data_IF_483168570098
#
_entry.id   IF_483168570098
#
_cell.length_a   1.000
_cell.length_b   1.000
_cell.length_c   1.000
_cell.angle_alpha   90.00
_cell.angle_beta   90.00
_cell.angle_gamma   90.00
#
_symmetry.space_group_name_H-M   'P 1'
#
loop_
_entity.id
_entity.type
_entity.pdbx_description
1 polymer ?
#
# COMPACT_ATOMS: atom_id res chain seq x y z
N UNK A 1 7.34 -17.46 24.47
CA UNK A 1 8.18 -17.33 23.30
C UNK A 1 7.48 -18.26 22.19
N UNK A 2 6.61 -17.97 21.19
CA UNK A 2 5.70 -19.07 20.45
C UNK A 2 6.69 -19.58 19.87
N UNK A 3 6.73 -20.94 19.74
CA UNK A 3 7.84 -21.87 19.19
C UNK A 3 7.23 -21.88 18.21
N UNK A 4 6.69 -21.05 17.07
CA UNK A 4 6.30 -21.37 15.54
C UNK A 4 6.72 -19.40 15.08
N UNK A 5 7.22 -18.86 15.89
CA UNK A 5 7.34 -17.75 15.03
C UNK A 5 9.26 -17.64 14.85
N UNK A 6 9.46 -16.84 13.80
CA UNK A 6 10.41 -16.84 13.05
C UNK A 6 10.91 -15.61 13.41
N UNK A 7 12.62 -15.34 12.86
CA UNK A 7 13.35 -14.31 13.37
C UNK A 7 12.99 -13.55 12.02
N UNK A 8 12.21 -12.23 12.08
CA UNK A 8 12.37 -10.93 11.19
C UNK A 8 13.17 -10.27 11.48
N UNK A 9 14.52 -10.18 10.44
CA UNK A 9 14.96 -8.53 10.39
C UNK A 9 14.34 -7.36 10.01
N UNK A 10 14.33 -6.57 10.82
CA UNK A 10 13.65 -5.08 10.44
C UNK A 10 14.30 -3.72 10.69
N UNK A 11 13.88 -2.83 10.29
CA UNK A 11 14.39 -1.67 9.94
C UNK A 11 13.63 -0.49 10.95
N UNK A 12 14.60 0.23 11.71
CA UNK A 12 13.51 1.70 12.39
C UNK A 12 14.13 2.78 12.98
N UNK A 13 13.57 3.65 13.05
CA UNK A 13 14.58 5.29 13.40
C UNK A 13 14.71 5.19 14.70
N UNK A 14 16.08 5.54 15.46
CA UNK A 14 16.01 5.92 16.20
C UNK A 14 15.89 7.78 16.34
N UNK A 15 14.83 7.95 16.63
CA UNK A 15 14.45 9.42 16.57
C UNK A 15 15.00 9.82 18.13
N UNK A 16 14.85 9.23 18.95
CA UNK A 16 15.77 10.09 20.22
C UNK A 16 17.36 10.75 20.17
N UNK A 17 17.89 11.77 20.60
CA UNK A 17 19.11 12.56 21.08
C UNK A 17 20.01 11.39 21.45
N UNK A 18 21.10 11.50 21.38
CA UNK A 18 22.11 10.70 22.15
C UNK A 18 22.77 12.00 23.37
N UNK A 19 22.95 13.29 22.79
CA UNK A 19 23.08 14.52 23.93
C UNK A 19 22.10 15.30 23.82
N UNK A 20 21.11 15.68 25.02
CA UNK A 20 19.71 16.62 24.64
C UNK A 20 20.64 17.89 25.29
N UNK A 21 21.93 18.53 25.52
CA UNK A 21 22.55 19.34 25.94
C UNK A 21 23.49 19.77 24.46
N UNK A 22 23.47 18.78 23.16
CA UNK A 22 24.01 19.66 22.64
C UNK A 22 23.27 20.61 21.76
N UNK A 23 23.95 21.91 21.25
CA UNK A 23 23.75 22.90 20.68
C UNK A 23 22.12 22.81 19.36
N UNK A 24 22.50 21.57 18.67
CA UNK A 24 21.48 21.24 17.75
C UNK A 24 21.07 19.61 18.13
N UNK A 25 19.92 19.51 18.56
CA UNK A 25 19.59 17.93 19.07
C UNK A 25 19.60 17.16 18.14
N UNK A 26 19.04 17.82 16.93
CA UNK A 26 19.07 17.03 15.83
C UNK A 26 20.11 16.48 15.39
N UNK A 27 21.16 16.75 15.72
CA UNK A 27 22.43 16.22 15.42
C UNK A 27 22.73 15.25 16.27
N UNK A 28 22.28 14.75 17.59
CA UNK A 28 22.18 13.86 18.28
C UNK A 28 21.15 12.75 18.20
N UNK A 29 20.28 12.59 17.17
CA UNK A 29 19.31 11.31 16.56
C UNK A 29 20.43 10.28 15.85
N UNK A 30 20.03 9.04 16.80
CA UNK A 30 21.12 8.16 16.32
C UNK A 30 20.77 7.68 14.86
N UNK A 31 19.65 7.69 13.94
CA UNK A 31 19.21 7.52 12.80
C UNK A 31 18.91 5.96 12.49
N UNK A 32 18.79 5.34 11.55
CA UNK A 32 18.45 3.75 11.39
C UNK A 32 19.32 2.86 12.10
N UNK A 33 18.37 2.06 12.78
CA UNK A 33 19.49 0.85 12.82
C UNK A 33 18.14 -0.22 12.42
N UNK A 34 18.43 -1.37 12.48
CA UNK A 34 18.13 -3.06 12.52
C UNK A 34 17.80 -3.84 13.59
N UNK A 35 17.09 -4.73 13.85
CA UNK A 35 17.00 -5.86 14.94
C UNK A 35 16.18 -6.87 14.48
N UNK A 36 16.32 -8.18 14.85
CA UNK A 36 15.82 -9.60 14.61
C UNK A 36 14.57 -9.34 15.62
N UNK A 37 13.39 -9.56 14.91
CA UNK A 37 12.20 -9.82 15.69
C UNK A 37 11.17 -10.83 15.91
N UNK A 38 10.33 -11.87 16.66
CA UNK A 38 9.79 -12.97 15.91
C UNK A 38 8.43 -12.47 16.05
N UNK A 39 8.39 -12.73 14.23
CA UNK A 39 6.80 -13.05 13.92
C UNK A 39 6.50 -13.88 13.23
N UNK A 40 5.44 -14.38 13.88
CA UNK A 40 4.45 -15.54 13.25
C UNK A 40 3.93 -15.71 12.27
N UNK A 41 4.70 -16.58 11.10
CA UNK A 41 4.10 -16.55 9.93
C UNK A 41 2.75 -16.91 9.56
N UNK A 42 2.07 -17.88 10.28
CA UNK A 42 0.78 -18.16 10.54
C UNK A 42 -0.51 -16.40 10.90
N UNK A 43 0.61 -15.81 11.40
CA UNK A 43 -0.25 -14.36 12.24
C UNK A 43 -0.04 -13.47 11.26
N UNK A 44 0.68 -14.00 10.11
CA UNK A 44 1.05 -12.88 9.14
C UNK A 44 0.45 -13.14 7.65
N UNK A 45 -0.03 -11.97 7.41
CA UNK A 45 -0.35 -11.43 5.40
C UNK A 45 0.23 -10.56 4.79
N UNK A 46 0.24 -10.52 3.52
CA UNK A 46 1.10 -9.98 2.21
C UNK A 46 -0.50 -8.81 1.87
N UNK A 47 -0.34 -7.89 2.29
CA UNK A 47 -1.01 -6.47 1.62
C UNK A 47 -0.74 -6.29 0.68
N UNK A 48 -1.60 -6.42 -0.50
CA UNK A 48 -0.71 -5.71 -1.98
C UNK A 48 -1.93 -4.75 -1.80
N UNK A 49 -1.52 -3.82 -1.98
CA UNK A 49 -2.33 -2.23 -1.80
C UNK A 49 -2.08 -1.21 -3.28
N UNK A 50 -3.18 -1.55 -4.27
CA UNK A 50 -3.47 -0.84 -5.43
C UNK A 50 -2.45 -1.18 -6.70
N UNK A 51 -2.24 -1.74 -6.71
CA UNK A 51 -0.97 -2.50 -7.90
C UNK A 51 -2.23 -3.08 -9.17
N UNK A 52 -2.13 -1.93 -9.78
CA UNK A 52 -3.19 -1.60 -10.84
C UNK A 52 -2.53 -2.20 -11.82
N UNK A 53 -2.94 -2.22 -13.10
CA UNK A 53 -2.91 -2.06 -14.85
C UNK A 53 -2.49 -1.16 -15.68
N UNK A 54 -2.21 0.14 -14.55
CA UNK A 54 -1.97 1.73 -15.04
C UNK A 54 -0.70 1.70 -15.83
N UNK A 55 -0.83 2.43 -16.93
CA UNK A 55 0.47 2.05 -17.99
C UNK A 55 1.36 0.87 -18.27
N UNK A 56 0.42 -0.60 -18.06
CA UNK A 56 0.86 -1.64 -18.27
C UNK A 56 0.38 -2.10 -19.53
N UNK A 57 -0.38 -1.46 -20.10
CA UNK A 57 -0.77 -2.53 -21.55
C UNK A 57 -0.06 -1.10 -22.34
N UNK A 58 0.49 -1.99 -23.56
CA UNK A 58 0.54 -1.44 -25.07
C UNK A 58 -0.07 -0.68 -25.38
N UNK A 59 -1.24 -1.03 -25.26
CA UNK A 59 -2.93 -0.55 -25.90
C UNK A 59 -2.92 0.30 -24.51
N UNK A 60 -2.29 1.48 -24.02
CA UNK A 60 -2.68 2.47 -23.41
C UNK A 60 -2.62 3.53 -25.00
N UNK A 61 -3.76 3.36 -25.01
CA UNK A 61 -5.12 4.57 -24.89
C UNK A 61 -6.01 3.65 -24.48
N UNK A 62 -6.66 4.65 -23.53
CA UNK A 62 -7.77 4.48 -23.00
C UNK A 62 -8.71 5.59 -24.19
N UNK A 63 -9.36 4.61 -25.41
CA UNK A 63 -9.22 5.30 -26.57
C UNK A 63 -10.36 5.82 -26.65
N UNK A 64 -11.25 6.69 -25.76
CA UNK A 64 -12.32 7.61 -25.11
C UNK A 64 -12.08 8.22 -23.98
N UNK A 65 -10.71 8.61 -23.87
CA UNK A 65 -9.91 9.39 -22.88
C UNK A 65 -9.43 10.64 -23.99
N UNK A 66 -9.22 11.78 -23.05
CA UNK A 66 -8.36 12.80 -23.81
C UNK A 66 -6.88 12.37 -24.27
N UNK A 67 -6.51 12.89 -25.37
CA UNK A 67 -5.19 12.28 -25.27
C UNK A 67 -4.33 13.10 -25.12
N UNK A 68 -4.23 14.31 -24.13
CA UNK A 68 -3.74 15.39 -23.68
C UNK A 68 -3.43 13.88 -22.13
N UNK A 69 -4.16 14.19 -21.59
CA UNK A 69 -4.87 13.20 -20.44
C UNK A 69 -3.66 11.99 -20.16
N UNK A 70 -3.79 11.00 -21.48
CA UNK A 70 -3.09 9.64 -21.91
C UNK A 70 -1.58 10.41 -21.79
N UNK A 71 -1.19 11.01 -22.25
CA UNK A 71 0.10 11.50 -22.54
C UNK A 71 0.67 11.69 -21.41
N UNK A 72 0.16 12.62 -20.37
CA UNK A 72 0.31 12.56 -19.03
C UNK A 72 0.28 11.86 -18.33
N UNK A 73 -0.25 10.84 -17.98
CA UNK A 73 -0.48 9.45 -17.66
C UNK A 73 1.15 8.61 -18.14
N UNK A 74 0.91 8.45 -19.04
CA UNK A 74 2.26 7.77 -19.93
C UNK A 74 3.81 8.57 -19.52
N UNK A 75 3.52 9.59 -19.36
CA UNK A 75 4.59 10.37 -19.38
C UNK A 75 5.21 10.80 -17.58
N UNK A 76 3.67 10.48 -16.60
CA UNK A 76 3.97 10.45 -15.64
C UNK A 76 5.09 10.23 -14.77
N UNK A 77 5.87 11.14 -13.72
CA UNK A 77 7.09 10.10 -13.40
C UNK A 77 6.80 9.00 -12.29
N UNK A 78 5.27 9.32 -11.45
CA UNK A 78 5.23 7.93 -10.89
C UNK A 78 4.72 6.91 -11.42
N UNK A 79 4.23 7.22 -12.49
CA UNK A 79 3.64 6.08 -13.40
C UNK A 79 5.03 5.42 -13.56
N UNK A 80 5.62 5.83 -14.28
CA UNK A 80 7.25 5.34 -14.97
C UNK A 80 7.98 4.56 -13.88
N UNK A 81 7.98 5.34 -12.20
CA UNK A 81 8.53 4.74 -11.20
C UNK A 81 7.92 3.45 -10.57
N UNK A 82 6.66 3.38 -10.80
CA UNK A 82 6.08 2.27 -10.74
C UNK A 82 5.58 1.21 -11.30
N UNK A 83 6.05 1.27 -12.62
CA UNK A 83 6.17 0.17 -13.62
C UNK A 83 7.53 -0.06 -13.31
N UNK A 84 8.84 0.81 -13.32
CA UNK A 84 10.21 0.23 -12.23
C UNK A 84 9.87 -0.61 -11.89
N UNK A 85 9.16 -0.39 -11.12
CA UNK A 85 9.17 -1.34 -9.26
C UNK A 85 8.10 -2.56 -9.08
N UNK A 86 7.50 -2.77 -10.45
CA UNK A 86 6.33 -3.91 -10.63
C UNK A 86 7.07 -5.14 -10.16
N UNK A 87 8.20 -5.46 -11.02
CA UNK A 87 8.82 -6.21 -10.85
C UNK A 87 9.55 -7.29 -9.22
N UNK A 88 9.60 -5.76 -8.64
CA UNK A 88 9.92 -6.07 -7.12
C UNK A 88 8.55 -6.55 -6.27
N UNK A 89 7.40 -6.09 -6.89
CA UNK A 89 6.13 -6.45 -6.15
C UNK A 89 5.82 -7.71 -6.80
N UNK A 90 6.07 -8.35 -7.97
CA UNK A 90 5.91 -9.31 -8.38
C UNK A 90 6.54 -10.66 -7.51
N UNK A 91 7.82 -10.30 -7.31
CA UNK A 91 8.46 -10.89 -6.58
C UNK A 91 7.89 -11.04 -4.96
N UNK A 92 7.62 -10.33 -4.50
CA UNK A 92 7.12 -10.22 -2.98
C UNK A 92 5.82 -11.41 -2.87
N UNK A 93 5.29 -11.05 -3.77
CA UNK A 93 3.59 -11.64 -4.02
C UNK A 93 4.06 -13.47 -4.26
N UNK A 94 4.80 -13.51 -5.27
CA UNK A 94 5.14 -14.60 -5.74
C UNK A 94 6.11 -15.36 -4.83
N UNK A 95 6.84 -14.71 -3.68
CA UNK A 95 7.44 -15.70 -2.64
C UNK A 95 7.08 -16.05 -1.31
N UNK A 96 5.40 -14.17 -1.39
CA UNK A 96 4.38 -14.89 -0.27
C UNK A 96 3.61 -16.36 -0.92
N UNK A 97 3.19 -16.70 -1.82
CA UNK A 97 2.62 -17.05 -2.42
C UNK A 97 2.82 -18.82 -2.13
N UNK A 98 4.83 -18.78 -2.67
CA UNK A 98 5.28 -20.04 -2.84
C UNK A 98 5.08 -20.19 -1.25
N UNK A 99 5.65 -19.14 -0.03
CA UNK A 99 5.54 -19.73 1.57
C UNK A 99 4.03 -19.73 1.69
N UNK A 100 3.43 -20.34 1.33
CA UNK A 100 1.89 -20.02 1.90
C UNK A 100 1.21 -19.44 2.50
N UNK A 101 2.12 -17.77 2.42
CA UNK A 101 1.33 -16.43 3.45
C UNK A 101 0.02 -16.29 2.89
N UNK A 102 -0.68 -15.76 3.53
CA UNK A 102 -2.19 -15.56 3.05
C UNK A 102 -1.99 -13.86 2.36
N UNK A 103 -2.39 -13.66 1.44
CA UNK A 103 -2.74 -12.90 0.62
C UNK A 103 -3.98 -12.25 0.45
N UNK A 104 -3.97 -10.81 0.89
CA UNK A 104 -5.32 -10.02 0.41
C UNK A 104 -4.63 -8.70 -0.87
N UNK A 105 -5.40 -8.66 -1.84
CA UNK A 105 -5.42 -7.74 -3.05
C UNK A 105 -6.37 -6.39 -2.16
N UNK A 106 -5.96 -5.13 -2.05
CA UNK A 106 -6.53 -3.98 -1.65
C UNK A 106 -7.21 -3.07 -3.24
N UNK A 107 -8.61 -3.24 -3.55
CA UNK A 107 -9.09 -2.75 -4.98
C UNK A 107 -9.25 -1.29 -4.18
N UNK A 108 -8.83 -0.23 -5.48
CA UNK A 108 -9.15 1.05 -4.80
C UNK A 108 -10.50 1.48 -4.86
N UNK A 109 -11.54 0.82 -5.74
CA UNK A 109 -12.80 0.99 -6.32
C UNK A 109 -13.68 -0.89 -6.24
N UNK A 110 -14.66 -0.70 -5.54
CA UNK A 110 -15.95 -1.28 -5.88
C UNK A 110 -15.81 -2.17 -7.56
N UNK A 111 -15.87 -1.55 -8.11
CA UNK A 111 -16.50 -1.75 -9.72
C UNK A 111 -15.09 -2.84 -10.37
N UNK A 112 -14.03 -2.53 -10.32
CA UNK A 112 -13.60 -3.61 -10.57
C UNK A 112 -13.43 -5.08 -9.96
N UNK A 113 -13.59 -4.66 -8.34
CA UNK A 113 -13.33 -5.66 -7.50
C UNK A 113 -14.66 -6.66 -7.73
N UNK A 114 -15.91 -6.26 -8.01
CA UNK A 114 -16.57 -6.89 -8.14
C UNK A 114 -16.82 -8.02 -9.10
N UNK A 115 -15.31 -7.81 -10.25
CA UNK A 115 -15.33 -8.95 -11.21
C UNK A 115 -14.76 -10.26 -10.61
N UNK A 116 -14.09 -10.06 -9.10
CA UNK A 116 -13.67 -11.63 -8.35
C UNK A 116 -14.23 -11.99 -7.44
N UNK A 117 -15.19 -13.35 -7.72
CA UNK A 117 -15.72 -14.23 -6.95
C UNK A 117 -15.03 -14.14 -5.34
N UNK A 118 -13.81 -13.87 -4.81
CA UNK A 118 -13.07 -13.50 -3.89
C UNK A 118 -13.91 -12.00 -2.97
N UNK A 119 -14.15 -10.89 -3.53
CA UNK A 119 -14.88 -9.84 -3.28
C UNK A 119 -16.59 -10.28 -2.57
N UNK A 120 -16.62 -10.85 -3.63
CA UNK A 120 -18.06 -11.45 -3.54
C UNK A 120 -18.05 -11.60 -1.83
N UNK A 121 -17.64 -13.06 -1.86
CA UNK A 121 -17.46 -13.55 -0.73
C UNK A 121 -17.18 -13.12 0.34
N UNK A 122 -15.87 -11.84 0.40
CA UNK A 122 -15.48 -11.39 1.50
C UNK A 122 -16.86 -10.56 2.13
N UNK A 123 -17.47 -9.69 0.78
CA UNK A 123 -18.44 -8.78 0.91
C UNK A 123 -19.83 -9.79 1.95
N UNK A 124 -19.82 -11.05 1.29
CA UNK A 124 -21.22 -11.35 1.75
C UNK A 124 -20.74 -12.17 3.32
N UNK A 125 -19.33 -12.18 3.70
CA UNK A 125 -19.17 -12.54 4.74
C UNK A 125 -18.63 -11.74 5.84
N UNK A 126 -18.00 -10.43 5.71
CA UNK A 126 -17.87 -9.51 6.20
C UNK A 126 -19.31 -8.40 6.80
N UNK A 127 -20.15 -8.77 5.46
CA UNK A 127 -21.93 -8.05 6.20
C UNK A 127 -22.18 -6.47 5.68
N UNK A 128 -22.84 -5.72 6.14
CA UNK A 128 -22.61 -4.61 6.30
C UNK A 128 -21.65 -3.38 6.79
N UNK A 129 -21.41 -2.81 6.27
CA UNK A 129 -20.90 -2.05 6.57
C UNK A 129 -21.19 -0.92 7.86
N UNK A 130 -20.15 -0.35 8.96
CA UNK A 130 -20.44 0.09 9.98
C UNK A 130 -20.87 1.25 9.27
N UNK A 131 -22.31 1.67 9.93
CA UNK A 131 -22.82 3.48 9.62
C UNK A 131 -21.53 4.33 9.97
N UNK A 132 -21.33 5.26 8.66
CA UNK A 132 -20.59 6.70 8.83
C UNK A 132 -21.08 7.39 9.64
N UNK A 133 -20.57 8.56 10.17
CA UNK A 133 -20.89 9.62 10.98
C UNK A 133 -21.22 9.98 9.83
N UNK A 134 -22.54 11.66 9.86
CA UNK A 134 -22.69 12.49 8.63
C UNK A 134 -21.52 13.27 8.11
N UNK A 135 -21.58 13.39 6.54
CA UNK A 135 -20.30 14.03 6.22
C UNK A 135 -20.71 15.58 6.50
N UNK A 136 -19.51 16.58 5.91
CA UNK A 136 -19.88 17.88 6.12
C UNK A 136 -21.51 18.43 5.09
N UNK A 137 -21.85 19.21 5.73
CA UNK A 137 -23.37 19.79 4.92
C UNK A 137 -22.74 20.03 3.29
N UNK A 138 -21.36 20.47 2.66
CA UNK A 138 -21.65 21.59 1.24
C UNK A 138 -20.89 19.98 0.93
N UNK A 139 -20.74 18.76 1.79
CA UNK A 139 -20.38 17.43 0.55
C UNK A 139 -18.55 17.83 0.16
N UNK A 140 -18.21 17.15 -0.95
CA UNK A 140 -17.11 17.05 -1.98
C UNK A 140 -17.47 17.97 -2.96
N UNK A 141 -18.07 18.71 -2.86
CA UNK A 141 -18.05 19.67 -4.69
C UNK A 141 -16.86 20.40 -5.16
N UNK A 142 -16.18 20.74 -3.92
CA UNK A 142 -14.97 21.44 -3.97
C UNK A 142 -13.47 20.34 -4.64
N UNK A 143 -13.40 19.24 -4.44
CA UNK A 143 -12.74 18.33 -4.67
C UNK A 143 -12.74 18.41 -5.71
N UNK A 144 -13.62 18.64 -6.89
CA UNK A 144 -13.22 18.20 -8.56
C UNK A 144 -12.44 20.17 -9.16
N UNK A 145 -12.85 20.90 -8.20
CA UNK A 145 -12.41 21.84 -8.11
C UNK A 145 -10.55 21.60 -8.20
N UNK A 146 -10.44 21.36 -6.80
CA UNK A 146 -8.74 21.19 -6.53
C UNK A 146 -7.82 20.19 -7.01
N UNK A 147 -8.59 19.25 -7.70
CA UNK A 147 -8.62 18.15 -9.01
C UNK A 147 -7.68 18.94 -10.14
N UNK A 148 -8.72 19.75 -10.67
CA UNK A 148 -8.57 20.81 -12.10
C UNK A 148 -7.71 21.50 -11.63
N UNK A 149 -6.93 22.18 -10.45
CA UNK A 149 -5.93 23.55 -10.05
C UNK A 149 -5.05 21.94 -10.31
N UNK A 150 -4.96 21.11 -9.47
CA UNK A 150 -3.61 20.17 -9.56
C UNK A 150 -3.20 19.58 -10.33
N UNK A 151 -4.29 19.14 -11.32
CA UNK A 151 -3.81 17.91 -12.16
C UNK A 151 -3.91 18.89 -13.58
N UNK A 152 -4.86 19.99 -13.70
CA UNK A 152 -4.94 20.31 -14.93
C UNK A 152 -6.45 20.59 -15.51
N UNK A 153 -6.90 21.40 -16.15
CA UNK A 153 -8.20 21.72 -16.24
C UNK A 153 -8.97 20.58 -17.30
N UNK A 154 -9.84 20.14 -16.56
CA UNK A 154 -11.03 18.87 -17.17
C UNK A 154 -10.81 17.84 -16.54
N UNK A 155 -9.88 17.62 -15.53
CA UNK A 155 -9.06 16.48 -15.23
C UNK A 155 -10.46 15.46 -14.13
N UNK A 156 -10.82 16.09 -13.55
CA UNK A 156 -11.81 15.51 -12.59
C UNK A 156 -12.97 14.91 -13.26
N UNK A 157 -13.45 16.19 -14.55
CA UNK A 157 -14.48 15.30 -15.50
C UNK A 157 -13.77 13.52 -16.37
N UNK A 158 -13.00 13.82 -16.34
CA UNK A 158 -12.13 12.44 -16.74
C UNK A 158 -11.99 11.41 -16.02
N UNK A 159 -11.57 11.93 -14.97
CA UNK A 159 -11.43 10.40 -13.53
C UNK A 159 -12.36 9.59 -13.65
N UNK A 160 -14.03 9.49 -13.90
CA UNK A 160 -14.57 8.54 -14.31
C UNK A 160 -13.99 7.39 -14.98
N UNK A 161 -13.93 8.58 -16.55
CA UNK A 161 -13.59 7.45 -17.66
C UNK A 161 -12.25 6.37 -17.42
N UNK A 162 -11.38 7.02 -16.74
CA UNK A 162 -9.97 6.44 -16.16
C UNK A 162 -10.43 5.39 -15.23
N UNK A 163 -11.10 5.54 -14.45
CA UNK A 163 -11.69 4.21 -12.98
C UNK A 163 -12.37 3.33 -13.69
N UNK A 164 -12.90 3.78 -15.40
CA UNK A 164 -13.71 2.65 -15.54
C UNK A 164 -12.99 1.35 -16.02
N UNK A 165 -11.62 1.40 -15.93
CA UNK A 165 -10.24 0.34 -16.90
C UNK A 165 -9.44 0.07 -16.10
N UNK A 166 -9.60 0.89 -14.47
CA UNK A 166 -8.83 0.33 -13.95
C UNK A 166 -8.95 -1.46 -13.63
N UNK A 167 -7.78 -2.25 -13.07
CA UNK A 167 -7.72 -3.44 -12.58
C UNK A 167 -6.78 -3.56 -11.96
N UNK A 168 -6.61 -5.42 -11.17
CA UNK A 168 -4.99 -5.22 -11.20
C UNK A 168 -4.27 -5.68 -12.12
N UNK A 169 -2.98 -5.16 -11.77
CA UNK A 169 -1.83 -5.49 -13.15
C UNK A 169 -2.25 -7.08 -13.40
N UNK A 170 -2.39 -7.29 -14.62
CA UNK A 170 -2.05 -8.66 -14.84
C UNK A 170 -1.65 -9.96 -13.89
N UNK A 171 -0.04 -9.79 -13.79
CA UNK A 171 0.43 -10.32 -13.50
C UNK A 171 0.00 -10.81 -11.71
N UNK A 172 0.14 -9.14 -10.85
CA UNK A 172 -0.60 -9.43 -10.28
C UNK A 172 -2.07 -9.67 -9.48
N UNK A 173 -2.38 -9.91 -10.17
CA UNK A 173 -4.43 -10.39 -9.91
C UNK A 173 -4.22 -11.55 -8.99
N UNK A 174 -5.43 -11.23 -8.11
CA UNK A 174 -5.86 -12.30 -6.82
C UNK A 174 -6.13 -13.88 -7.37
N UNK A 175 -5.38 -15.16 -7.20
CA UNK A 175 -5.68 -16.13 -7.01
C UNK A 175 -6.71 -16.72 -5.98
N UNK A 176 -7.31 -17.82 -7.06
CA UNK A 176 -8.29 -19.27 -5.71
C UNK A 176 -7.64 -18.68 -4.36
N UNK A 177 -8.21 -18.81 -3.20
CA UNK A 177 -8.12 -18.69 -1.91
C UNK A 177 -7.58 -17.33 -1.03
N UNK A 178 -7.25 -16.70 -2.15
CA UNK A 178 -6.99 -14.76 -1.74
C UNK A 178 -7.64 -14.21 -1.37
N UNK A 179 -7.37 -13.03 -0.61
CA UNK A 179 -8.40 -12.08 -0.87
C UNK A 179 -8.75 -11.21 -1.57
N UNK A 180 -9.46 -10.38 -1.72
CA UNK A 180 -9.83 -8.99 -2.34
C UNK A 180 -10.77 -8.32 -1.33
N UNK A 181 -10.21 -7.34 -0.95
CA UNK A 181 -11.17 -6.13 -0.55
C UNK A 181 -11.20 -4.49 -0.71
N UNK A 182 -11.90 -4.11 -0.66
CA UNK A 182 -12.49 -1.98 -0.98
C UNK A 182 -12.09 -1.58 0.78
N UNK A 183 -12.72 -1.81 1.52
CA UNK A 183 -12.76 -1.47 2.68
C UNK A 183 -11.80 -2.13 4.17
N UNK A 184 -11.65 -0.98 5.01
CA UNK A 184 -10.91 -1.51 5.87
C UNK A 184 -11.93 -2.51 6.93
N UNK A 185 -13.48 -2.36 7.03
CA UNK A 185 -14.45 -3.51 7.47
C UNK A 185 -14.05 -4.42 7.08
N UNK A 186 -14.28 -4.79 5.40
CA UNK A 186 -13.81 -5.69 4.68
C UNK A 186 -12.53 -6.96 4.80
N UNK A 187 -11.48 -5.93 5.32
CA UNK A 187 -10.25 -6.10 5.54
C UNK A 187 -10.05 -6.74 6.86
N UNK A 188 -10.50 -6.09 7.82
CA UNK A 188 -10.23 -6.13 9.10
C UNK A 188 -11.18 -7.93 9.44
N UNK A 189 -12.32 -8.16 8.93
CA UNK A 189 -13.13 -9.21 8.82
C UNK A 189 -12.16 -10.50 8.28
N UNK A 190 -11.79 -10.53 7.35
CA UNK A 190 -11.12 -11.43 6.45
C UNK A 190 -9.99 -11.66 7.32
N UNK A 191 -9.36 -10.68 8.33
CA UNK A 191 -7.73 -11.09 8.33
C UNK A 191 -7.97 -11.86 10.31
N UNK A 192 -9.27 -11.59 11.01
CA UNK A 192 -9.93 -11.67 11.82
C UNK A 192 -10.01 -13.13 11.84
N UNK A 193 -10.76 -13.83 10.61
CA UNK A 193 -11.11 -15.17 10.46
C UNK A 193 -9.97 -15.74 10.09
N UNK A 194 -8.66 -15.48 9.80
CA UNK A 194 -7.61 -16.03 9.87
C UNK A 194 -6.62 -15.69 10.86
N UNK A 195 -6.77 -15.42 11.46
CA UNK A 195 -5.94 -15.27 13.12
C UNK A 195 -5.05 -14.21 12.93
N UNK A 196 -4.84 -13.47 11.63
CA UNK A 196 -3.85 -12.53 11.61
C UNK A 196 -3.75 -10.81 11.91
N UNK A 197 -2.40 -10.74 12.53
CA UNK A 197 -2.28 -9.26 13.54
C UNK A 197 -0.85 -9.00 12.43
N UNK A 198 -0.40 -9.76 11.89
CA UNK A 198 0.99 -9.02 11.12
C UNK A 198 0.54 -8.57 9.80
N UNK A 199 0.71 -7.32 8.95
CA UNK A 199 0.91 -6.89 7.97
C UNK A 199 1.66 -6.53 7.38
N UNK A 200 2.11 -7.05 6.04
CA UNK A 200 3.68 -6.71 5.35
C UNK A 200 2.72 -6.25 3.78
N UNK A 201 3.07 -4.81 3.83
CA UNK A 201 2.27 -4.28 2.78
C UNK A 201 3.40 -3.71 1.78
N UNK A 202 2.94 -4.18 0.30
CA UNK A 202 3.40 -3.96 -1.10
C UNK A 202 3.17 -2.95 -1.90
N UNK A 203 3.15 -2.69 -2.81
CA UNK A 203 2.71 -1.66 -4.05
C UNK A 203 2.42 0.04 -3.96
N UNK A 204 1.58 0.50 -4.34
CA UNK A 204 1.78 1.98 -4.54
C UNK A 204 0.54 2.98 -3.86
N UNK A 205 0.65 4.04 -2.91
CA UNK A 205 1.81 4.77 -3.23
C UNK A 205 1.93 4.96 -1.54
N UNK A 206 3.15 4.43 -0.83
CA UNK A 206 3.45 4.60 0.11
C UNK A 206 3.67 5.55 0.83
N UNK A 207 3.28 6.98 0.59
CA UNK A 207 2.79 7.91 1.30
C UNK A 207 1.69 8.54 1.24
N UNK A 208 0.70 7.86 0.15
CA UNK A 208 -0.82 8.31 -0.15
C UNK A 208 -1.50 7.04 0.26
N UNK A 209 -1.86 6.12 -0.89
CA UNK A 209 -2.72 4.82 -0.31
C UNK A 209 -2.29 4.07 0.52
N UNK A 210 -1.18 3.51 0.86
CA UNK A 210 -0.69 2.78 1.82
C UNK A 210 -0.84 3.12 3.32
N UNK A 211 -0.81 4.74 3.68
CA UNK A 211 -1.54 5.08 4.91
C UNK A 211 -2.88 5.12 5.06
N UNK A 212 -3.61 6.42 4.04
CA UNK A 212 -4.45 7.00 3.88
C UNK A 212 -6.01 6.47 3.65
N UNK A 213 -5.96 5.47 2.56
CA UNK A 213 -6.70 4.62 1.82
C UNK A 213 -7.34 3.40 2.93
N UNK A 214 -8.55 3.31 3.02
CA UNK A 214 -9.53 2.07 3.26
C UNK A 214 -8.40 1.20 2.95
N UNK A 215 -7.94 -0.24 4.50
CA UNK A 215 -7.20 -0.82 4.40
C UNK A 215 -5.93 -0.49 4.52
N UNK A 216 -5.72 0.86 4.93
CA UNK A 216 -4.15 1.76 4.58
C UNK A 216 -4.19 1.46 5.90
N UNK A 217 -2.35 1.69 6.56
CA UNK A 217 -1.81 0.98 7.78
C UNK A 217 -2.32 2.34 9.11
N UNK A 218 -2.98 3.23 8.73
CA UNK A 218 -3.58 4.19 9.55
C UNK A 218 -4.61 3.88 10.44
N UNK A 219 -5.89 2.58 9.22
CA UNK A 219 -6.60 2.19 9.89
C UNK A 219 -6.14 0.95 10.68
N UNK A 220 -5.41 0.15 10.18
CA UNK A 220 -4.86 -1.42 10.47
C UNK A 220 -4.29 -0.56 11.76
N UNK A 221 -4.03 0.05 12.00
CA UNK A 221 -2.99 0.31 13.58
C UNK A 221 -3.55 0.51 14.26
N UNK A 222 -4.75 1.44 14.18
CA UNK A 222 -6.47 1.78 14.89
C UNK A 222 -7.08 1.02 15.60
N UNK A 223 -6.78 -0.34 14.58
CA UNK A 223 -7.58 -1.41 14.84
C UNK A 223 -6.37 -2.40 15.51
N UNK A 224 -5.28 -1.78 15.83
CA UNK A 224 -4.58 -2.98 16.72
C UNK A 224 -3.66 -4.11 16.03
N UNK A 225 -3.28 -4.10 14.42
CA UNK A 225 -2.39 -4.45 13.34
C UNK A 225 -1.12 -4.36 13.91
N UNK A 226 -0.19 -5.07 13.42
CA UNK A 226 1.18 -4.25 13.32
C UNK A 226 1.34 -4.38 12.02
N UNK A 227 1.91 -3.16 11.43
CA UNK A 227 2.20 -2.81 9.80
C UNK A 227 4.07 -3.07 9.33
N UNK A 228 4.19 -3.51 8.60
CA UNK A 228 5.54 -3.78 8.15
C UNK A 228 5.56 -3.11 6.58
N UNK A 229 6.69 -2.32 5.80
CA UNK A 229 6.57 -1.86 4.32
C UNK A 229 7.73 -2.43 4.09
N UNK A 230 7.46 -3.21 2.93
CA UNK A 230 8.59 -3.89 1.95
C UNK A 230 8.95 -2.55 1.09
N UNK A 231 10.35 -2.44 1.44
CA UNK A 231 10.70 -0.50 1.09
C UNK A 231 10.82 -1.30 -0.62
N UNK A 232 11.63 -2.10 -1.04
CA UNK A 232 11.68 -2.61 -2.22
C UNK A 232 10.77 -2.45 -3.19
N UNK A 233 9.93 -3.07 -2.27
CA UNK A 233 8.02 -3.41 -3.53
C UNK A 233 7.16 -2.27 -2.82
N UNK A 234 7.37 -1.26 -2.68
CA UNK A 234 6.80 0.26 -2.55
C UNK A 234 7.40 1.34 -3.32
N UNK A 235 6.21 1.91 -4.16
CA UNK A 235 6.48 3.40 -4.87
C UNK A 235 6.24 4.06 -3.91
N UNK A 236 6.80 5.24 -3.86
CA UNK A 236 5.66 6.55 -3.62
C UNK A 236 5.47 7.64 -4.96
N UNK A 237 4.40 8.33 -4.57
CA UNK A 237 4.15 10.43 -5.09
C UNK A 237 5.61 11.01 -4.46
N UNK A 238 6.57 11.92 -5.82
CA UNK A 238 7.20 12.29 -5.65
C UNK A 238 6.78 13.99 -6.22
N UNK A 239 7.33 15.30 -5.90
CA UNK A 239 6.95 16.35 -6.31
C UNK A 239 8.54 16.69 -6.69
N UNK A 240 8.21 17.99 -7.21
CA UNK A 240 9.63 18.60 -8.29
C UNK A 240 10.56 18.29 -7.65
N UNK A 241 10.74 18.67 -6.11
CA UNK A 241 11.34 19.20 -5.71
C UNK A 241 11.88 17.54 -4.68
N UNK A 242 11.27 16.70 -4.91
CA UNK A 242 11.86 15.61 -3.92
C UNK A 242 11.70 14.68 -5.18
N UNK A 243 11.95 14.63 -6.15
CA UNK A 243 12.04 13.27 -7.28
C UNK A 243 13.05 13.00 -7.46
N UNK A 244 14.33 14.06 -7.46
CA UNK A 244 15.63 13.61 -7.43
C UNK A 244 15.87 12.39 -6.16
N UNK A 245 15.62 12.75 -4.80
CA UNK A 245 16.36 12.57 -3.71
C UNK A 245 15.51 11.53 -3.49
N UNK A 246 14.30 11.69 -3.85
CA UNK A 246 12.92 10.48 -2.93
C UNK A 246 13.10 11.03 -2.18
N UNK A 247 12.61 12.26 -1.54
CA UNK A 247 12.49 12.43 -0.09
C UNK A 247 11.16 12.26 0.60
N UNK A 248 10.24 11.76 -0.18
CA UNK A 248 9.00 11.78 0.39
C UNK A 248 8.76 10.15 0.87
N UNK A 249 9.70 9.44 -0.14
CA UNK A 249 9.88 7.66 -0.05
C UNK A 249 10.47 7.77 1.50
N UNK A 250 11.75 8.31 1.13
CA UNK A 250 12.34 8.81 2.59
C UNK A 250 11.62 8.67 4.01
N UNK A 251 11.05 9.82 3.45
CA UNK A 251 10.48 10.48 4.92
C UNK A 251 9.01 9.69 5.05
N UNK A 252 8.43 8.74 4.59
CA UNK A 252 7.68 7.68 4.72
C UNK A 252 7.66 6.55 5.12
N UNK A 253 9.20 6.25 5.10
CA UNK A 253 9.79 4.78 5.82
C UNK A 253 9.83 5.25 7.20
N UNK A 254 10.80 6.65 7.13
CA UNK A 254 10.83 6.68 8.60
C UNK A 254 9.62 6.97 9.84
N UNK A 255 8.47 7.91 8.98
CA UNK A 255 7.50 7.96 9.92
C UNK A 255 6.78 5.88 9.96
N UNK A 256 6.76 5.33 9.16
CA UNK A 256 6.42 4.01 9.34
C UNK A 256 6.96 3.61 10.60
N UNK A 257 8.42 3.79 10.48
CA UNK A 257 8.71 3.23 11.16
C UNK A 257 8.94 3.72 13.10
N UNK A 258 8.24 4.97 12.99
CA UNK A 258 7.62 5.55 14.16
C UNK A 258 6.51 5.17 14.75
N UNK A 259 5.38 5.21 13.56
CA UNK A 259 4.09 5.15 14.33
C UNK A 259 3.41 4.01 13.76
N UNK A 260 3.25 2.99 12.88
CA UNK A 260 2.68 2.08 11.87
C UNK A 260 3.25 0.70 12.69
N UNK A 261 5.11 0.40 12.89
CA UNK A 261 5.51 -0.27 12.87
C UNK A 261 6.63 -0.57 12.31
N UNK A 262 7.29 -1.44 11.23
CA UNK A 262 8.78 -1.70 10.56
C UNK A 262 8.60 -1.48 9.19
N UNK A 263 10.18 -0.85 8.71
CA UNK A 263 10.33 -1.52 7.44
C UNK A 263 11.33 -2.41 7.70
N UNK A 264 11.00 -3.50 5.91
CA UNK A 264 11.91 -4.29 5.80
C UNK A 264 12.45 -4.64 4.25
N UNK A 265 13.20 -5.02 3.74
CA UNK A 265 13.33 -5.35 2.88
C UNK A 265 13.21 -6.74 2.01
N UNK A 266 12.75 -6.45 0.98
CA UNK A 266 12.52 -7.88 0.22
C UNK A 266 13.24 -8.80 0.55
N UNK A 267 14.53 -8.81 0.05
CA UNK A 267 15.53 -9.85 0.65
C UNK A 267 15.39 -10.67 2.27
N UNK A 268 15.26 -9.39 2.75
CA UNK A 268 14.65 -9.72 4.50
C UNK A 268 13.36 -10.68 4.83
N UNK A 269 12.59 -10.12 4.08
CA UNK A 269 11.29 -11.01 3.93
C UNK A 269 11.22 -12.45 3.52
N UNK A 270 12.14 -12.62 2.43
CA UNK A 270 12.96 -13.82 1.74
C UNK A 270 13.31 -14.78 2.67
N UNK A 271 14.17 -13.94 3.28
CA UNK A 271 14.94 -15.18 3.71
C UNK A 271 14.34 -15.39 5.31
N UNK A 272 13.48 -14.45 5.60
CA UNK A 272 12.23 -15.14 6.73
C UNK A 272 11.09 -15.90 6.37
N UNK A 273 10.67 -15.90 5.28
CA UNK A 273 9.48 -16.87 4.59
C UNK A 273 10.17 -18.58 4.44
N UNK A 274 11.69 -18.22 3.82
CA UNK A 274 12.58 -19.40 3.81
C UNK A 274 12.96 -20.52 5.46
N UNK A 275 12.60 -19.54 6.50
CA UNK A 275 13.05 -20.49 7.65
C UNK A 275 11.72 -21.65 8.01
N UNK A 276 11.98 -22.81 8.09
CA UNK A 276 10.90 -23.90 8.38
C UNK A 276 11.24 -24.01 10.04
#
# INVERSE_FOLDING_TARGET
MDPSACDLTVHYYRQYPIDPEAEHPADGFQGWAASTIAVPREQTALIVMHVWNLGLDDKLPWPEADPAIEAQIATCEWIRRYRANLPQMERALASARTAGLPVCHIAALPRYAEAYPAYQRNVAEAGAEPREPPGAPAGEDWVHEQLDLAYGAGYAEQMPALHARLDFAPTMRPKDGEGVCVTTHQLNHWLRQRGISNLIYVGFAINWCLWFSPCGMVDMRRLGYRCFAAEDATTTVEYGESVATLANKRAAMWRISLMFGYVLRLAEMEAWLAQS
#
